data_IF_057073122986
#
_entry.id   IF_057073122986
#
_cell.length_a   1.000
_cell.length_b   1.000
_cell.length_c   1.000
_cell.angle_alpha   90.00
_cell.angle_beta   90.00
_cell.angle_gamma   90.00
#
_symmetry.space_group_name_H-M   'P 1'
#
loop_
_entity.id
_entity.type
_entity.pdbx_description
1 polymer ?
#
# COMPACT_ATOMS: atom_id res chain seq x y z
N UNK A 1 -0.36 17.80 -0.97
CA UNK A 1 -1.12 19.01 -0.51
C UNK A 1 -0.63 20.78 -0.54
N UNK A 2 0.76 20.69 0.47
CA UNK A 2 1.25 21.84 0.46
C UNK A 2 1.62 22.40 -1.33
N UNK A 3 2.00 21.82 -2.30
CA UNK A 3 1.81 22.35 -3.79
C UNK A 3 0.88 22.36 -4.07
N UNK A 4 -0.02 21.39 -4.07
CA UNK A 4 -1.81 21.70 -4.99
C UNK A 4 -2.76 22.38 -4.54
N UNK A 5 -2.87 22.49 -3.47
CA UNK A 5 -3.92 23.03 -3.00
C UNK A 5 -4.17 24.54 -2.74
N UNK A 6 -2.60 25.18 -2.65
CA UNK A 6 -2.84 26.54 -3.19
C UNK A 6 -2.89 26.76 -4.62
N UNK A 7 -2.11 26.16 -5.28
CA UNK A 7 -2.33 26.05 -7.13
C UNK A 7 -3.86 26.10 -7.08
N UNK A 8 -4.45 25.38 -6.45
CA UNK A 8 -5.92 24.69 -7.22
C UNK A 8 -6.81 25.90 -6.40
N UNK A 9 -6.30 26.69 -5.45
CA UNK A 9 -7.37 27.93 -4.92
C UNK A 9 -6.95 28.92 -5.84
N UNK A 10 -5.60 29.09 -6.25
CA UNK A 10 -5.07 30.50 -7.10
C UNK A 10 -5.86 30.29 -8.37
N UNK A 11 -5.93 29.05 -9.15
CA UNK A 11 -6.78 28.55 -10.46
C UNK A 11 -8.23 29.13 -10.41
N UNK A 12 -8.99 28.68 -8.86
CA UNK A 12 -10.37 28.81 -8.73
C UNK A 12 -10.87 30.44 -8.85
N UNK A 13 -10.13 31.17 -7.88
CA UNK A 13 -10.00 32.42 -8.07
C UNK A 13 -9.81 32.69 -9.45
N UNK A 14 -8.68 32.56 -10.22
CA UNK A 14 -8.55 33.19 -11.46
C UNK A 14 -10.15 32.90 -12.43
N UNK A 15 -10.17 31.78 -12.55
CA UNK A 15 -11.57 31.51 -12.89
C UNK A 15 -12.98 31.90 -12.51
N UNK A 16 -13.01 32.64 -11.52
CA UNK A 16 -14.34 33.65 -10.53
C UNK A 16 -15.10 32.87 -9.69
N UNK A 17 -14.19 31.44 -8.97
CA UNK A 17 -14.90 30.78 -7.48
C UNK A 17 -14.49 32.05 -6.54
N UNK A 18 -15.53 32.01 -5.86
CA UNK A 18 -15.14 32.70 -4.49
C UNK A 18 -15.28 32.39 -3.32
N UNK A 19 -13.45 31.31 -3.26
CA UNK A 19 -13.26 30.19 -2.20
C UNK A 19 -12.00 31.03 -1.52
N UNK A 20 -12.73 30.96 0.38
CA UNK A 20 -11.62 32.27 0.97
C UNK A 20 -10.49 31.31 0.96
N UNK A 21 -9.43 32.11 0.30
CA UNK A 21 -8.04 31.65 0.76
C UNK A 21 -6.84 31.52 2.20
N UNK A 22 -7.98 32.43 3.10
CA UNK A 22 -7.81 32.70 4.34
C UNK A 22 -7.37 31.91 5.08
N UNK A 23 -8.18 30.44 5.37
CA UNK A 23 -7.72 29.28 6.57
C UNK A 23 -6.54 28.63 5.54
N UNK A 24 -6.01 28.17 4.62
CA UNK A 24 -5.00 27.80 3.72
C UNK A 24 -3.81 28.51 3.81
N UNK A 25 -3.61 30.36 4.30
CA UNK A 25 -2.06 31.28 4.22
C UNK A 25 -1.04 29.87 4.49
N UNK A 26 -1.30 29.36 5.63
CA UNK A 26 0.44 28.52 5.90
C UNK A 26 0.64 27.27 4.82
N UNK A 27 -0.35 26.81 3.92
CA UNK A 27 0.04 26.23 2.90
C UNK A 27 0.92 27.00 2.24
N UNK A 28 0.07 28.53 2.02
CA UNK A 28 0.92 29.54 0.78
C UNK A 28 2.11 29.69 1.13
N UNK A 29 2.69 29.78 2.48
CA UNK A 29 4.14 29.94 2.93
C UNK A 29 4.90 28.37 2.71
N UNK A 30 4.12 27.28 3.15
CA UNK A 30 5.02 25.85 3.19
C UNK A 30 5.36 25.86 0.89
N UNK A 31 4.04 26.55 0.12
CA UNK A 31 4.55 26.15 -0.96
C UNK A 31 5.71 26.72 -1.38
N UNK A 32 6.27 27.98 -0.88
CA UNK A 32 7.20 28.77 -1.23
C UNK A 32 8.74 28.57 -1.00
N UNK A 33 8.34 27.79 0.43
CA UNK A 33 9.59 26.81 1.14
C UNK A 33 9.92 25.87 -0.11
N UNK A 34 8.56 24.67 -0.54
CA UNK A 34 8.84 23.48 -1.57
C UNK A 34 9.38 24.20 -2.68
N UNK A 35 9.43 25.41 -3.39
CA UNK A 35 9.68 26.02 -4.71
C UNK A 35 10.87 26.06 -4.58
N UNK A 36 11.43 26.98 -3.66
CA UNK A 36 12.87 27.07 -2.80
C UNK A 36 13.31 25.72 -3.27
N UNK A 37 13.09 24.55 -2.28
CA UNK A 37 13.68 23.09 -2.49
C UNK A 37 13.93 22.79 -3.98
N UNK A 38 13.11 22.76 -4.99
CA UNK A 38 12.60 22.54 -6.00
C UNK A 38 13.08 23.14 -6.93
N UNK A 39 13.79 24.28 -6.79
CA UNK A 39 14.76 24.96 -7.42
C UNK A 39 16.12 24.59 -7.14
N UNK A 40 16.68 23.67 -5.98
CA UNK A 40 17.67 23.71 -6.29
C UNK A 40 18.10 22.36 -6.19
N UNK A 41 17.26 21.80 -6.71
CA UNK A 41 16.80 20.22 -7.70
C UNK A 41 17.43 20.89 -8.99
N UNK A 42 18.69 20.32 -10.06
CA UNK A 42 19.09 20.19 -11.44
C UNK A 42 18.12 19.72 -11.73
N UNK A 43 17.66 20.23 -12.91
CA UNK A 43 17.02 19.12 -14.67
C UNK A 43 16.78 17.69 -14.01
N UNK A 44 17.98 17.02 -14.02
CA UNK A 44 18.26 16.12 -14.25
C UNK A 44 17.88 15.27 -12.70
N UNK A 45 17.90 16.01 -11.45
CA UNK A 45 17.09 15.32 -10.32
C UNK A 45 15.70 15.69 -10.52
N UNK A 46 15.33 16.52 -11.00
CA UNK A 46 13.79 17.14 -11.00
C UNK A 46 13.14 15.42 -11.26
N UNK A 47 12.79 15.06 -12.78
CA UNK A 47 12.08 13.53 -13.35
C UNK A 47 12.39 12.37 -12.20
N UNK A 48 13.76 12.02 -11.69
CA UNK A 48 13.77 10.76 -10.68
C UNK A 48 13.29 11.56 -9.44
N UNK A 49 12.69 12.41 -8.91
CA UNK A 49 12.29 12.72 -7.88
C UNK A 49 10.80 12.37 -7.62
N UNK A 50 9.82 12.21 -6.29
CA UNK A 50 8.90 12.11 -6.06
C UNK A 50 8.17 12.89 -6.41
N UNK A 51 8.44 14.29 -6.32
CA UNK A 51 7.75 15.26 -6.83
C UNK A 51 7.50 15.13 -8.17
N UNK A 52 7.61 14.48 -9.20
CA UNK A 52 7.07 14.73 -10.53
C UNK A 52 5.60 14.11 -10.60
N UNK A 53 5.80 13.03 -9.32
CA UNK A 53 3.72 12.73 -9.36
C UNK A 53 2.84 14.27 -9.08
N UNK A 54 3.50 15.12 -8.71
CA UNK A 54 2.22 16.38 -8.54
C UNK A 54 3.05 17.08 -9.48
N UNK A 55 3.54 16.91 -10.96
CA UNK A 55 3.79 18.23 -11.51
C UNK A 55 2.55 19.14 -12.00
N UNK A 56 1.85 18.69 -12.33
CA UNK A 56 0.73 19.92 -12.96
C UNK A 56 0.69 21.28 -11.44
N UNK A 57 1.16 21.02 -10.28
CA UNK A 57 0.61 21.81 -8.90
C UNK A 57 2.24 23.00 -9.56
N UNK A 58 3.59 22.52 -10.02
CA UNK A 58 4.78 23.14 -9.90
C UNK A 58 5.77 23.10 -11.02
N UNK A 59 5.26 22.39 -12.46
CA UNK A 59 6.38 22.13 -13.45
C UNK A 59 5.53 23.44 -14.18
N UNK A 60 6.43 23.99 -15.17
CA UNK A 60 6.47 24.85 -16.17
C UNK A 60 6.83 24.61 -17.66
N UNK A 61 8.07 24.01 -17.55
CA UNK A 61 8.62 23.86 -18.69
C UNK A 61 7.84 22.30 -19.84
N UNK A 62 7.43 22.04 -20.67
CA UNK A 62 7.19 21.10 -21.64
C UNK A 62 8.34 20.23 -21.88
N UNK A 63 8.86 19.50 -21.28
CA UNK A 63 9.92 18.54 -22.06
C UNK A 63 9.62 17.24 -22.46
N UNK A 64 10.41 16.63 -23.53
CA UNK A 64 9.48 15.34 -23.94
C UNK A 64 9.81 14.36 -22.85
N UNK A 65 11.46 14.41 -21.87
CA UNK A 65 11.62 13.31 -20.83
C UNK A 65 10.43 13.25 -19.83
N UNK A 66 9.83 14.39 -19.65
CA UNK A 66 9.11 14.05 -18.63
C UNK A 66 7.84 12.74 -18.79
N UNK A 67 7.58 12.77 -20.31
CA UNK A 67 6.88 10.99 -20.65
C UNK A 67 7.92 10.13 -21.13
N UNK A 68 8.27 9.05 -19.85
CA UNK A 68 9.33 8.24 -19.88
C UNK A 68 8.59 7.16 -19.30
N UNK A 69 9.02 5.71 -19.86
CA UNK A 69 8.51 4.40 -19.65
C UNK A 69 7.23 4.22 -19.64
N UNK A 70 5.92 4.50 -18.05
CA UNK A 70 5.23 4.46 -18.50
C UNK A 70 4.08 5.21 -19.31
N UNK A 71 4.67 6.46 -19.90
CA UNK A 71 4.31 6.84 -20.96
C UNK A 71 3.51 7.90 -20.55
N UNK A 72 3.12 8.73 -18.67
CA UNK A 72 2.53 9.43 -18.61
C UNK A 72 3.77 10.02 -17.76
N UNK A 73 3.31 11.11 -17.22
CA UNK A 73 4.07 11.97 -16.38
C UNK A 73 4.30 11.51 -14.39
N UNK A 74 5.81 11.09 -14.18
CA UNK A 74 5.84 10.61 -13.02
C UNK A 74 4.08 9.74 -12.39
N UNK A 75 3.70 8.70 -13.06
CA UNK A 75 2.18 7.64 -12.75
C UNK A 75 1.35 8.61 -12.47
N UNK A 76 1.08 9.74 -12.76
CA UNK A 76 -0.24 11.19 -13.06
C UNK A 76 -1.00 11.28 -13.84
N UNK A 77 -2.23 10.64 -13.75
CA UNK A 77 -3.13 11.28 -14.71
C UNK A 77 -2.69 12.89 -14.87
N UNK A 78 -3.48 13.39 -13.36
CA UNK A 78 -3.16 14.88 -13.55
C UNK A 78 -2.05 15.55 -13.89
N UNK A 79 -1.24 15.55 -13.62
CA UNK A 79 0.38 15.96 -14.23
C UNK A 79 0.74 15.65 -15.99
N UNK A 80 -0.14 14.68 -16.40
CA UNK A 80 0.39 13.94 -17.60
C UNK A 80 -0.91 15.06 -18.21
N UNK A 81 -2.31 15.10 -17.97
CA UNK A 81 -2.96 15.74 -18.58
C UNK A 81 -2.71 17.51 -18.52
N UNK A 82 -2.02 17.93 -17.49
CA UNK A 82 -1.71 19.40 -17.60
C UNK A 82 -0.41 19.59 -18.48
N UNK A 83 0.33 18.32 -18.70
CA UNK A 83 1.89 18.77 -19.59
C UNK A 83 0.71 18.43 -20.67
N UNK A 84 -0.03 17.28 -21.33
CA UNK A 84 -0.17 16.93 -22.68
C UNK A 84 -1.03 18.46 -22.93
N UNK A 85 -2.04 19.42 -22.54
CA UNK A 85 -2.89 20.55 -22.25
C UNK A 85 -1.69 21.61 -22.82
N UNK A 86 -0.56 21.96 -21.61
CA UNK A 86 0.27 22.92 -22.48
C UNK A 86 1.18 22.40 -23.69
N UNK A 87 1.54 20.93 -23.79
CA UNK A 87 2.10 20.64 -24.96
C UNK A 87 1.44 21.13 -26.49
N UNK A 88 0.32 20.93 -26.34
CA UNK A 88 -0.77 20.85 -27.52
C UNK A 88 -0.80 22.70 -27.57
N UNK A 89 -1.11 23.59 -26.61
CA UNK A 89 -0.77 25.22 -26.64
C UNK A 89 0.85 25.45 -27.78
N UNK A 90 1.13 24.76 -27.14
CA UNK A 90 2.81 25.21 -27.41
C UNK A 90 3.20 24.31 -28.90
N UNK A 91 2.23 23.89 -29.25
CA UNK A 91 2.89 22.57 -30.81
C UNK A 91 4.20 22.16 -30.55
N UNK A 92 4.71 21.38 -29.72
CA UNK A 92 5.54 20.54 -29.18
C UNK A 92 5.29 19.19 -28.60
N UNK A 93 6.58 18.65 -29.36
CA UNK A 93 6.55 16.72 -29.29
C UNK A 93 5.43 16.07 -29.44
N UNK A 94 5.08 16.70 -30.45
CA UNK A 94 3.56 16.07 -31.30
C UNK A 94 3.60 14.20 -30.99
N UNK A 95 4.70 13.58 -30.93
CA UNK A 95 4.79 12.01 -30.45
C UNK A 95 4.52 11.14 -29.37
N UNK A 96 4.85 12.04 -28.55
CA UNK A 96 4.67 12.46 -26.85
C UNK A 96 3.46 12.52 -26.55
N UNK A 97 2.61 14.06 -27.79
CA UNK A 97 1.17 14.13 -27.00
C UNK A 97 0.69 12.81 -27.36
N UNK A 98 0.87 12.05 -28.16
CA UNK A 98 -0.02 11.14 -28.56
C UNK A 98 0.22 9.74 -27.97
N UNK A 99 1.68 9.27 -27.02
CA UNK A 99 1.69 8.32 -25.75
C UNK A 99 0.64 9.11 -24.51
N UNK A 100 1.12 10.22 -24.33
CA UNK A 100 0.48 10.79 -23.20
C UNK A 100 -1.04 10.79 -23.49
N UNK A 101 -1.32 10.71 -24.37
CA UNK A 101 -2.94 10.47 -24.65
C UNK A 101 -3.41 9.21 -24.75
N UNK A 102 -2.72 8.32 -25.16
CA UNK A 102 -2.78 6.74 -24.69
C UNK A 102 -2.84 6.24 -23.13
N UNK A 103 -2.22 7.06 -22.54
CA UNK A 103 -1.52 6.58 -21.17
C UNK A 103 -3.18 7.21 -20.47
N UNK A 104 -4.10 8.58 -20.63
CA UNK A 104 -4.76 8.84 -20.16
C UNK A 104 -5.89 7.88 -20.56
N UNK A 105 -5.95 7.78 -21.59
CA UNK A 105 -7.23 6.61 -21.76
C UNK A 105 -7.19 5.11 -21.29
N UNK A 106 -6.19 4.78 -21.05
CA UNK A 106 -5.35 3.76 -20.42
C UNK A 106 -5.67 4.04 -18.86
N UNK A 107 -5.52 4.53 -18.31
CA UNK A 107 -5.14 5.33 -16.63
C UNK A 107 -7.11 5.48 -16.61
N UNK A 108 -7.71 5.94 -17.10
CA UNK A 108 -9.39 5.93 -17.20
C UNK A 108 -9.91 4.55 -17.38
N UNK A 109 -9.47 3.71 -18.19
CA UNK A 109 -10.05 2.78 -18.40
C UNK A 109 -9.68 1.73 -17.18
N UNK A 110 -8.18 1.94 -16.47
CA UNK A 110 -8.28 0.91 -15.17
C UNK A 110 -8.67 1.55 -13.93
N UNK A 111 -9.68 2.84 -13.88
CA UNK A 111 -10.19 3.56 -12.98
C UNK A 111 -11.41 1.96 -12.67
N UNK A 112 -12.29 1.52 -13.55
CA UNK A 112 -12.97 0.50 -13.62
C UNK A 112 -13.80 0.90 -12.58
N UNK A 113 -14.47 2.07 -13.11
CA UNK A 113 -16.18 3.00 -13.62
C UNK A 113 -17.22 2.94 -14.19
N UNK A 114 -16.34 2.14 -15.36
CA UNK A 114 -17.11 2.58 -16.68
C UNK A 114 -17.53 4.09 -16.97
N UNK A 115 -17.26 4.99 -16.25
CA UNK A 115 -17.50 6.28 -16.86
C UNK A 115 -15.71 6.56 -17.57
N UNK A 116 -16.05 7.32 -18.68
CA UNK A 116 -14.90 7.95 -19.16
C UNK A 116 -14.56 9.61 -18.93
N UNK A 117 -13.48 9.55 -18.64
CA UNK A 117 -12.49 10.54 -17.77
C UNK A 117 -12.69 10.43 -16.28
N UNK A 118 -13.05 9.20 -15.81
CA UNK A 118 -12.94 9.47 -14.32
C UNK A 118 -11.34 8.36 -14.45
N UNK A 119 -10.62 8.96 -13.72
CA UNK A 119 -8.82 8.76 -13.18
C UNK A 119 -8.58 8.11 -12.28
N UNK A 120 -7.46 7.02 -12.11
CA UNK A 120 -7.23 6.92 -10.26
C UNK A 120 -5.80 8.22 -10.08
N UNK A 121 -5.79 8.32 -9.15
CA UNK A 121 -4.55 9.15 -8.45
C UNK A 121 -3.17 8.66 -8.71
N UNK A 122 -2.81 7.53 -9.33
CA UNK A 122 -1.84 7.30 -9.66
C UNK A 122 -1.98 6.03 -10.39
N UNK A 123 -1.23 5.74 -11.45
CA UNK A 123 -1.09 4.60 -12.45
C UNK A 123 0.10 4.82 -13.52
N UNK A 124 0.19 3.18 -14.12
CA UNK A 124 0.04 2.39 -13.65
C UNK A 124 1.33 2.08 -12.13
N UNK A 125 0.93 0.92 -11.33
CA UNK A 125 1.49 0.28 -10.01
C UNK A 125 1.85 -1.25 -10.37
N UNK A 126 2.85 -1.61 -11.52
CA UNK A 126 2.32 -2.61 -11.40
C UNK A 126 3.60 -3.70 -10.74
N UNK A 127 4.49 -3.20 -10.07
CA UNK A 127 5.50 -3.58 -8.88
C UNK A 127 5.20 -3.65 -7.90
N UNK A 128 4.27 -2.55 -6.92
CA UNK A 128 3.48 -2.65 -6.10
C UNK A 128 2.37 -3.49 -6.46
N UNK A 129 1.71 -3.86 -7.37
CA UNK A 129 0.92 -4.66 -6.78
C UNK A 129 1.22 -6.25 -7.03
N UNK A 130 2.11 -6.50 -7.43
CA UNK A 130 3.19 -7.91 -7.57
C UNK A 130 3.66 -8.56 -5.96
N UNK A 131 4.16 -7.02 -5.64
CA UNK A 131 5.35 -7.10 -4.01
C UNK A 131 3.61 -7.40 -3.15
N UNK A 132 2.79 -5.97 -3.43
CA UNK A 132 1.78 -6.30 -2.01
C UNK A 132 0.90 -7.61 -2.34
N UNK A 133 0.62 -8.36 -3.40
CA UNK A 133 -0.61 -9.25 -3.99
C UNK A 133 0.34 -10.37 -3.33
N UNK A 134 1.87 -10.52 -3.25
CA UNK A 134 2.30 -12.15 -2.92
C UNK A 134 2.33 -11.62 -1.48
N UNK A 135 2.84 -10.45 -0.74
CA UNK A 135 2.91 -10.00 0.41
C UNK A 135 1.87 -10.58 0.97
N UNK A 136 0.62 -10.28 0.60
CA UNK A 136 -0.44 -10.95 1.41
C UNK A 136 -0.93 -12.24 1.24
N UNK A 137 -0.01 -12.72 -0.30
CA UNK A 137 -0.17 -14.57 0.90
C UNK A 137 0.72 -15.04 1.48
N UNK A 138 1.91 -14.12 1.63
CA UNK A 138 3.45 -14.73 2.70
C UNK A 138 2.89 -14.20 3.79
N UNK A 139 1.80 -13.27 4.25
CA UNK A 139 1.15 -13.56 5.59
C UNK A 139 -0.43 -14.13 5.95
N UNK A 140 -0.54 -14.52 4.89
CA UNK A 140 -1.72 -15.49 4.94
C UNK A 140 -1.05 -17.15 5.15
N UNK A 141 0.29 -17.30 4.90
CA UNK A 141 0.49 -18.81 4.65
C UNK A 141 0.41 -19.50 3.08
N UNK A 142 0.24 -18.64 2.40
CA UNK A 142 -0.47 -19.09 1.70
C UNK A 142 0.70 -19.24 0.38
N UNK A 143 1.71 -18.43 0.39
CA UNK A 143 2.86 -18.00 -0.92
C UNK A 143 3.28 -19.50 -1.42
N UNK A 144 3.49 -20.25 -0.51
CA UNK A 144 3.70 -22.07 -1.21
C UNK A 144 2.65 -22.88 -0.69
N UNK A 145 1.52 -22.11 -1.07
CA UNK A 145 0.21 -23.27 -1.32
C UNK A 145 0.66 -24.09 -2.88
N UNK A 146 0.26 -25.15 -2.77
CA UNK A 146 0.22 -26.16 -4.03
C UNK A 146 -0.25 -25.71 -5.12
N UNK A 147 -1.43 -25.20 -4.71
CA UNK A 147 -2.83 -25.04 -6.10
C UNK A 147 -2.37 -23.74 -6.64
N UNK A 148 -1.47 -22.47 -5.78
CA UNK A 148 -1.48 -21.31 -6.41
C UNK A 148 0.40 -21.55 -7.16
N UNK A 149 0.93 -22.40 -6.97
CA UNK A 149 2.62 -22.66 -7.23
C UNK A 149 2.41 -22.05 -8.76
N UNK A 150 2.02 -22.11 -9.90
CA UNK A 150 2.05 -22.18 -11.22
C UNK A 150 2.23 -20.57 -11.55
N UNK A 151 0.92 -20.02 -10.62
CA UNK A 151 0.61 -18.72 -10.56
C UNK A 151 1.86 -17.60 -9.93
N UNK A 152 1.93 -18.02 -8.72
CA UNK A 152 3.04 -17.14 -7.64
C UNK A 152 4.77 -17.37 -7.89
N UNK A 153 4.70 -18.67 -8.09
CA UNK A 153 6.29 -18.52 -8.63
C UNK A 153 7.18 -17.86 -9.94
N UNK A 154 6.50 -17.82 -10.92
CA UNK A 154 6.76 -16.63 -11.95
C UNK A 154 6.77 -15.13 -11.56
N UNK A 155 5.92 -14.74 -10.78
CA UNK A 155 5.56 -13.68 -10.20
C UNK A 155 6.78 -13.53 -8.89
N UNK A 156 7.09 -13.87 -8.32
CA UNK A 156 8.28 -14.17 -7.43
C UNK A 156 9.12 -14.51 -8.25
N UNK A 157 9.55 -14.76 -9.66
CA UNK A 157 10.88 -14.39 -10.27
C UNK A 157 11.42 -13.73 -10.88
N UNK A 158 10.44 -12.60 -11.26
CA UNK A 158 10.20 -11.32 -12.54
C UNK A 158 10.53 -10.37 -10.63
N UNK A 159 10.28 -10.39 -9.74
CA UNK A 159 10.60 -9.19 -8.90
C UNK A 159 12.13 -9.69 -8.39
N UNK A 160 12.66 -10.95 -8.25
CA UNK A 160 13.82 -11.36 -8.17
C UNK A 160 15.04 -10.52 -9.50
N UNK A 161 14.29 -10.96 -10.68
CA UNK A 161 14.79 -10.14 -11.52
C UNK A 161 14.78 -8.51 -11.88
N UNK A 162 13.82 -7.84 -11.16
CA UNK A 162 13.46 -6.07 -11.40
C UNK A 162 14.37 -5.68 -9.88
N UNK A 163 14.93 -6.37 -8.78
CA UNK A 163 15.49 -5.76 -8.40
C UNK A 163 16.90 -5.29 -8.03
N UNK A 164 17.00 -4.39 -7.79
CA UNK A 164 18.62 -3.61 -8.38
C UNK A 164 19.48 -3.37 -6.69
N UNK A 165 20.66 -2.66 -6.91
CA UNK A 165 21.44 -2.28 -6.22
C UNK A 165 20.62 -1.07 -5.35
N UNK A 166 20.17 -0.44 -6.37
CA UNK A 166 18.97 0.55 -5.71
C UNK A 166 17.77 0.34 -5.08
N UNK A 167 17.18 -0.99 -4.81
CA UNK A 167 16.18 -1.41 -4.17
C UNK A 167 15.10 -1.89 -5.55
N UNK A 168 13.77 -2.05 -5.14
CA UNK A 168 12.48 -2.01 -6.19
C UNK A 168 11.78 -0.91 -5.61
N UNK A 169 10.68 -0.30 -6.57
CA UNK A 169 9.69 0.92 -6.12
C UNK A 169 8.21 0.19 -6.98
N UNK A 170 6.99 1.16 -7.03
CA UNK A 170 6.02 0.58 -7.50
C UNK A 170 5.98 0.42 -9.12
N UNK A 171 7.18 0.78 -9.43
CA UNK A 171 7.44 0.50 -10.90
C UNK A 171 8.98 0.48 -11.28
N UNK A 172 9.15 -0.33 -12.56
CA UNK A 172 10.74 0.18 -13.41
C UNK A 172 11.17 1.39 -13.22
N UNK A 173 9.86 2.31 -13.64
CA UNK A 173 10.05 3.68 -13.99
C UNK A 173 10.40 4.75 -13.25
N UNK A 174 9.54 4.35 -12.26
CA UNK A 174 9.58 5.15 -11.00
C UNK A 174 11.09 5.46 -9.70
N UNK A 175 11.13 6.25 -8.96
CA UNK A 175 11.52 6.36 -7.87
C UNK A 175 11.35 4.97 -6.80
N UNK A 176 12.35 4.35 -6.84
CA UNK A 176 12.86 3.18 -5.97
C UNK A 176 12.69 3.56 -4.05
N UNK A 177 11.62 2.56 -3.37
CA UNK A 177 11.16 3.07 -2.25
C UNK A 177 11.69 1.26 -1.53
N UNK A 178 11.32 1.88 0.18
CA UNK A 178 12.00 1.04 1.26
C UNK A 178 11.14 0.37 1.64
N UNK A 179 9.39 0.42 1.36
CA UNK A 179 8.91 -0.38 1.67
C UNK A 179 8.42 -1.52 0.38
N UNK A 180 8.61 -1.12 -1.04
CA UNK A 180 8.39 -2.28 -1.89
C UNK A 180 9.82 -3.10 -1.63
N UNK A 181 10.38 -2.29 -1.31
CA UNK A 181 12.13 -2.74 -1.21
C UNK A 181 11.79 -3.71 -0.01
N UNK A 182 11.24 -3.47 0.89
CA UNK A 182 11.50 -4.62 2.06
C UNK A 182 10.46 -5.97 1.89
N UNK A 183 9.50 -5.56 1.50
CA UNK A 183 8.09 -6.38 0.82
C UNK A 183 8.67 -7.06 0.30
N UNK A 184 8.96 -6.55 -1.53
CA UNK A 184 9.95 -7.73 -2.20
C UNK A 184 11.20 -8.84 -1.36
N UNK A 185 11.71 -8.18 -0.42
CA UNK A 185 12.82 -8.82 0.02
C UNK A 185 12.75 -10.07 1.22
N UNK A 186 11.31 -9.94 1.78
CA UNK A 186 10.66 -10.47 2.70
C UNK A 186 10.41 -11.83 1.54
N UNK A 187 9.71 -11.48 0.67
CA UNK A 187 8.78 -12.58 -0.51
C UNK A 187 10.06 -13.27 -0.58
N UNK A 188 11.13 -12.75 -1.37
CA UNK A 188 12.33 -13.73 -2.10
C UNK A 188 12.63 -14.53 -0.77
N UNK A 189 13.03 -13.86 -0.08
CA UNK A 189 13.84 -15.13 1.03
C UNK A 189 12.20 -15.98 1.88
N UNK A 190 11.25 -15.90 1.90
CA UNK A 190 9.98 -16.84 1.74
C UNK A 190 10.08 -17.41 1.42
N UNK A 191 10.41 -17.32 -0.21
CA UNK A 191 10.76 -18.10 -1.81
C UNK A 191 11.47 -19.08 -1.74
N UNK A 192 12.69 -19.16 -0.75
CA UNK A 192 14.01 -19.84 -0.41
C UNK A 192 15.12 -19.06 -1.66
N UNK A 193 14.82 -17.62 -1.85
CA UNK A 193 16.06 -16.31 -2.59
C UNK A 193 16.37 -16.17 -1.64
N UNK A 194 18.03 -16.12 -1.59
CA UNK A 194 18.55 -15.35 -0.88
C UNK A 194 19.31 -14.37 -1.70
N UNK A 195 18.05 -13.08 -1.32
CA UNK A 195 18.59 -11.84 -2.03
C UNK A 195 19.40 -11.23 -1.02
N UNK A 196 20.54 -9.81 -1.87
CA UNK A 196 21.00 -9.23 -1.46
C UNK A 196 19.91 -8.16 -0.28
N UNK A 197 20.56 -7.85 1.11
CA UNK A 197 19.66 -6.70 1.78
C UNK A 197 20.49 -5.40 1.75
N UNK A 198 21.71 -5.34 1.17
CA UNK A 198 22.35 -4.07 0.84
C UNK A 198 21.52 -2.77 0.50
N UNK A 199 20.44 -3.19 -1.25
CA UNK A 199 19.53 -2.18 -1.44
C UNK A 199 18.74 -1.67 -0.01
N UNK A 200 18.73 -2.26 1.07
CA UNK A 200 17.37 -2.05 1.83
C UNK A 200 18.29 -0.72 2.93
N UNK A 201 19.56 -0.75 3.22
CA UNK A 201 20.09 0.12 3.68
C UNK A 201 20.50 1.87 3.37
N UNK A 202 19.61 1.37 1.94
CA UNK A 202 19.58 2.99 1.51
C UNK A 202 18.38 3.41 1.93
N UNK A 203 17.56 3.30 2.85
CA UNK A 203 16.42 3.55 3.22
C UNK A 203 16.12 3.25 4.54
N UNK A 204 17.74 3.14 5.44
CA UNK A 204 17.68 2.88 7.00
C UNK A 204 18.32 4.37 7.40
N UNK A 205 17.32 4.66 8.21
CA UNK A 205 17.52 5.88 8.94
C UNK A 205 18.18 5.72 10.35
N UNK A 206 18.65 4.79 11.14
CA UNK A 206 19.06 4.26 12.52
C UNK A 206 17.70 3.67 13.35
N UNK A 207 17.69 4.43 13.69
CA UNK A 207 15.84 3.78 14.16
C UNK A 207 14.94 3.33 13.97
N UNK A 208 14.64 3.67 12.42
CA UNK A 208 13.55 3.28 11.56
C UNK A 208 13.96 3.49 10.01
N UNK A 209 13.22 2.41 9.39
CA UNK A 209 12.88 2.71 8.02
C UNK A 209 11.98 3.95 7.08
N UNK A 210 12.25 4.50 6.48
CA UNK A 210 12.03 5.27 5.29
C UNK A 210 11.66 4.65 4.12
N UNK A 211 10.45 5.50 3.78
CA UNK A 211 9.93 5.07 2.34
C UNK A 211 11.13 6.04 1.11
N UNK A 212 11.13 6.71 1.21
CA UNK A 212 11.75 7.20 0.23
C UNK A 212 13.52 7.83 0.96
N UNK A 213 14.18 8.07 0.40
CA UNK A 213 15.79 8.02 1.00
C UNK A 213 15.69 9.93 1.00
N UNK A 214 15.61 9.89 2.15
CA UNK A 214 16.05 11.84 2.67
C UNK A 214 14.81 12.20 3.31
N UNK A 215 13.73 11.00 3.42
CA UNK A 215 12.54 11.97 3.40
C UNK A 215 12.41 11.91 4.81
N UNK A 216 11.68 13.21 5.10
CA UNK A 216 11.26 14.01 6.41
C UNK A 216 10.39 12.94 7.19
N UNK A 217 9.08 12.90 6.58
CA UNK A 217 8.01 11.91 7.80
C UNK A 217 8.47 10.40 7.15
N UNK A 218 9.12 9.78 8.69
CA UNK A 218 9.20 8.18 8.85
C UNK A 218 7.24 7.66 8.65
N UNK A 219 7.91 6.11 7.99
CA UNK A 219 6.65 5.11 8.39
C UNK A 219 6.71 4.45 8.79
N UNK A 220 5.45 4.12 10.11
CA UNK A 220 5.84 2.70 10.75
C UNK A 220 5.20 1.58 9.85
N UNK A 221 4.35 1.21 8.97
CA UNK A 221 4.22 -0.14 7.79
C UNK A 221 5.73 0.03 7.69
N UNK A 222 6.24 0.68 6.82
CA UNK A 222 7.64 0.80 6.48
C UNK A 222 8.55 -0.21 6.94
N UNK A 223 8.55 0.76 8.38
CA UNK A 223 9.33 0.36 9.06
C UNK A 223 8.86 -1.15 9.85
N UNK A 224 7.98 -1.84 9.73
CA UNK A 224 7.46 -3.14 10.37
C UNK A 224 7.75 -3.99 8.79
N UNK A 225 7.62 -3.81 7.61
CA UNK A 225 8.12 -4.60 6.90
C UNK A 225 9.52 -4.49 6.54
N UNK A 226 10.33 -3.51 6.70
CA UNK A 226 11.68 -3.70 6.74
C UNK A 226 12.39 -4.74 8.39
N UNK A 227 11.68 -4.26 9.22
CA UNK A 227 11.77 -5.48 10.08
C UNK A 227 11.20 -6.93 9.90
N UNK A 228 10.30 -7.33 9.14
CA UNK A 228 9.77 -8.29 8.89
C UNK A 228 10.57 -9.05 7.82
N UNK A 229 11.40 -8.56 6.92
CA UNK A 229 12.77 -8.94 6.02
C UNK A 229 13.62 -9.20 6.59
N UNK A 230 14.53 -8.14 7.86
CA UNK A 230 15.55 -8.62 8.62
C UNK A 230 15.11 -9.51 9.31
N UNK A 231 13.95 -10.31 10.28
CA UNK A 231 14.16 -11.30 10.89
C UNK A 231 13.86 -12.22 10.04
N UNK A 232 12.92 -12.09 8.83
CA UNK A 232 13.26 -13.19 7.61
C UNK A 232 14.58 -13.93 7.57
N UNK A 233 15.89 -12.75 7.41
CA UNK A 233 16.66 -13.35 7.19
C UNK A 233 17.96 -13.64 8.54
N UNK A 234 17.28 -13.43 9.65
CA UNK A 234 17.89 -13.72 10.75
C UNK A 234 18.49 -12.70 11.84
N UNK A 235 18.35 -11.61 11.23
CA UNK A 235 19.03 -10.42 12.24
C UNK A 235 18.00 -10.13 13.19
N UNK A 236 18.47 -10.99 14.28
CA UNK A 236 17.59 -10.54 15.73
C UNK A 236 17.37 -9.30 16.30
N UNK A 237 18.42 -8.72 16.56
CA UNK A 237 19.10 -7.54 17.25
C UNK A 237 18.71 -6.23 16.47
N UNK A 238 17.70 -5.61 16.94
CA UNK A 238 16.88 -4.89 16.11
C UNK A 238 16.45 -3.81 17.18
N UNK A 239 16.76 -4.04 17.91
CA UNK A 239 16.25 -3.25 19.72
C UNK A 239 16.13 -1.50 18.84
N UNK A 240 16.76 -0.79 18.48
CA UNK A 240 16.25 0.62 18.18
C UNK A 240 15.11 0.61 17.74
N UNK A 241 14.62 -0.34 16.23
CA UNK A 241 13.47 0.06 15.64
C UNK A 241 12.33 -0.98 16.56
N UNK A 242 12.46 -1.71 17.44
CA UNK A 242 11.53 -1.96 18.12
C UNK A 242 11.09 -0.93 19.28
N UNK A 243 12.35 -0.32 19.81
CA UNK A 243 12.07 1.10 20.50
C UNK A 243 11.29 2.04 19.50
N UNK A 244 12.05 2.03 18.48
CA UNK A 244 11.03 3.62 17.56
C UNK A 244 9.67 2.94 17.45
N UNK A 245 9.09 1.79 17.09
CA UNK A 245 7.71 1.43 16.92
C UNK A 245 7.12 1.26 18.49
N UNK A 246 7.72 0.88 19.45
CA UNK A 246 7.04 1.38 20.89
C UNK A 246 6.40 2.21 21.39
N UNK A 247 7.61 3.13 21.29
CA UNK A 247 7.46 4.20 21.83
C UNK A 247 5.99 5.27 20.73
N UNK A 248 5.68 4.59 19.86
CA UNK A 248 4.96 5.43 18.94
C UNK A 248 3.29 4.38 19.50
N UNK A 249 3.31 3.71 20.29
CA UNK A 249 1.86 2.91 20.23
C UNK A 249 1.65 3.89 21.39
N UNK A 250 0.04 3.88 20.74
CA UNK A 250 -1.10 4.35 20.93
C UNK A 250 -1.58 4.18 22.57
N UNK A 251 -2.05 4.72 23.83
CA UNK A 251 -2.54 3.75 24.96
C UNK A 251 -3.28 2.91 25.39
N UNK A 252 -4.54 2.87 24.19
CA UNK A 252 -5.16 2.06 23.94
C UNK A 252 -4.74 0.42 22.85
N UNK A 253 -3.10 0.58 22.99
CA UNK A 253 -2.57 -0.32 22.34
C UNK A 253 -1.95 -0.72 20.90
N UNK A 254 -3.06 0.34 20.20
CA UNK A 254 -3.17 0.24 18.75
C UNK A 254 -1.59 1.18 18.18
N UNK A 255 -1.55 1.51 16.94
CA UNK A 255 -0.59 2.14 16.37
C UNK A 255 -1.36 2.91 15.48
N UNK A 256 -1.08 4.43 14.80
CA UNK A 256 -2.13 5.21 13.98
C UNK A 256 -2.14 4.78 12.76
N UNK A 257 -2.81 5.64 12.12
CA UNK A 257 -2.50 5.51 10.37
C UNK A 257 -1.12 6.00 10.14
N UNK A 258 -1.04 5.79 8.69
CA UNK A 258 0.06 5.70 8.10
C UNK A 258 0.19 6.81 7.22
N UNK A 259 1.15 7.74 6.48
CA UNK A 259 1.12 8.61 5.75
C UNK A 259 0.91 8.06 4.50
N UNK A 260 0.77 6.80 4.08
CA UNK A 260 0.11 6.29 2.77
C UNK A 260 -1.20 5.56 2.72
N UNK A 261 -1.78 5.38 4.60
CA UNK A 261 -2.93 4.39 4.75
C UNK A 261 -3.54 5.31 5.99
N UNK A 262 -4.75 5.65 5.86
CA UNK A 262 -5.18 6.31 7.17
C UNK A 262 -6.04 4.90 8.75
N UNK A 263 -5.72 3.92 8.35
CA UNK A 263 -6.45 2.85 9.29
C UNK A 263 -5.16 2.43 10.15
N UNK A 264 -5.71 2.77 11.36
CA UNK A 264 -5.10 1.97 12.42
C UNK A 264 -4.79 0.78 12.60
N UNK A 265 -5.49 -0.05 12.18
CA UNK A 265 -5.77 -1.76 11.46
C UNK A 265 -4.83 -1.58 11.04
N UNK A 266 -4.58 -1.32 9.13
CA UNK A 266 -3.56 -1.71 8.81
C UNK A 266 -1.89 -1.82 9.57
N UNK A 267 -2.00 -0.53 10.04
CA UNK A 267 -0.50 -0.55 10.77
C UNK A 267 -0.59 -1.35 11.75
N UNK A 268 -1.63 -1.50 12.86
CA UNK A 268 -1.50 -2.42 14.16
C UNK A 268 -1.08 -4.12 13.52
N UNK A 269 -1.72 -4.34 12.09
CA UNK A 269 -1.39 -6.04 11.65
C UNK A 269 -0.24 -6.04 10.87
N UNK A 270 -0.30 -4.89 10.64
CA UNK A 270 1.72 -5.30 9.52
C UNK A 270 2.67 -5.34 11.06
N UNK A 271 2.52 -4.60 11.81
CA UNK A 271 3.40 -4.81 13.21
C UNK A 271 3.55 -5.79 13.57
N UNK A 272 2.13 -6.63 14.12
CA UNK A 272 1.93 -7.98 14.76
C UNK A 272 2.39 -8.79 13.92
N UNK A 273 2.19 -9.00 12.30
CA UNK A 273 2.69 -9.44 11.31
C UNK A 273 3.60 -9.56 11.11
N UNK A 274 4.78 -8.60 10.97
CA UNK A 274 6.35 -8.14 10.70
C UNK A 274 7.21 -8.53 12.18
N UNK A 275 6.72 -8.11 13.71
CA UNK A 275 7.11 -7.97 14.65
C UNK A 275 6.54 -8.80 15.84
N UNK A 276 5.72 -8.85 16.03
CA UNK A 276 4.90 -9.99 17.19
C UNK A 276 5.83 -10.60 18.53
N UNK A 277 6.28 -11.52 17.52
CA UNK A 277 7.79 -12.44 18.44
C UNK A 277 9.05 -11.77 18.92
N UNK A 278 9.07 -10.16 18.71
CA UNK A 278 10.56 -9.45 19.17
C UNK A 278 9.64 -8.49 19.84
N UNK A 279 8.55 -7.96 19.74
CA UNK A 279 7.76 -6.96 20.76
C UNK A 279 8.32 -7.10 21.95
N UNK A 280 8.28 -6.03 22.90
CA UNK A 280 7.93 -6.42 24.58
C UNK A 280 6.73 -7.08 24.66
N UNK A 281 6.41 -8.05 25.74
CA UNK A 281 5.42 -9.11 25.64
C UNK A 281 3.86 -7.86 26.13
N UNK A 282 4.30 -7.04 26.75
CA UNK A 282 3.23 -6.11 26.98
C UNK A 282 2.60 -5.14 26.07
N UNK A 283 3.76 -4.79 25.04
CA UNK A 283 3.55 -4.16 23.57
C UNK A 283 2.30 -4.94 23.04
N UNK A 284 2.93 -6.34 22.74
CA UNK A 284 2.25 -7.42 21.31
C UNK A 284 0.49 -7.51 22.84
N UNK A 285 0.47 -7.60 23.59
CA UNK A 285 -0.65 -7.94 24.61
C UNK A 285 -1.70 -6.73 24.10
N UNK A 286 -1.17 -5.47 24.37
CA UNK A 286 -1.95 -4.47 24.24
C UNK A 286 -2.52 -4.32 22.71
N UNK A 287 -1.50 -4.44 22.06
CA UNK A 287 -1.78 -4.24 20.21
C UNK A 287 -3.08 -5.67 19.98
N UNK A 288 -2.67 -6.49 20.16
CA UNK A 288 -4.10 -7.72 20.55
C UNK A 288 -5.38 -7.09 20.82
N UNK A 289 -5.23 -6.96 22.21
CA UNK A 289 -6.65 -6.53 22.59
C UNK A 289 -6.83 -4.89 21.99
N UNK A 290 -6.44 -4.35 21.42
CA UNK A 290 -6.50 -3.05 20.83
C UNK A 290 -7.66 -3.67 19.03
N UNK A 291 -7.07 -4.55 18.59
CA UNK A 291 -7.96 -5.64 17.82
C UNK A 291 -9.45 -6.20 18.45
N UNK A 292 -9.11 -6.77 19.47
CA UNK A 292 -10.63 -7.58 20.06
C UNK A 292 -11.38 -6.53 20.08
N UNK A 293 -10.68 -5.41 20.98
CA UNK A 293 -11.86 -4.60 21.95
C UNK A 293 -12.32 -3.75 20.82
N UNK A 294 -11.85 -3.85 19.79
CA UNK A 294 -13.01 -2.89 18.66
C UNK A 294 -13.14 -3.53 17.46
N UNK A 295 -13.47 -5.01 17.54
CA UNK A 295 -14.13 -5.68 17.24
C UNK A 295 -15.73 -5.46 16.95
N UNK A 296 -16.42 -4.80 15.88
CA UNK A 296 -17.56 -4.44 16.16
C UNK A 296 -19.05 -5.57 16.39
N UNK A 297 -19.88 -5.21 16.73
CA UNK A 297 -20.96 -5.99 17.01
C UNK A 297 -21.43 -7.32 15.70
N UNK A 298 -21.69 -6.66 14.83
CA UNK A 298 -21.59 -7.59 13.50
C UNK A 298 -20.59 -8.62 12.94
N UNK A 299 -19.60 -8.37 14.09
CA UNK A 299 -17.88 -9.41 13.89
C UNK A 299 -16.87 -9.06 12.58
N UNK A 300 -16.82 -7.79 12.03
CA UNK A 300 -16.18 -7.06 11.06
C UNK A 300 -15.36 -5.99 11.97
N UNK A 301 -14.38 -5.40 10.97
CA UNK A 301 -13.41 -4.09 11.84
C UNK A 301 -13.47 -3.06 10.58
N UNK A 302 -13.52 -2.12 10.88
CA UNK A 302 -13.24 -0.56 10.37
C UNK A 302 -12.90 0.55 11.52
N UNK A 303 -12.22 1.56 10.71
CA UNK A 303 -12.12 2.87 11.59
C UNK A 303 -13.60 3.97 11.29
N UNK A 304 -14.41 3.55 10.84
CA UNK A 304 -15.72 3.78 10.59
C UNK A 304 -16.94 3.18 10.76
N UNK A 305 -16.89 2.22 9.65
CA UNK A 305 -17.37 1.01 9.54
C UNK A 305 -16.93 -0.16 9.19
N UNK A 306 -17.71 -1.20 9.61
CA UNK A 306 -17.05 -2.66 9.23
C UNK A 306 -16.55 -2.79 7.93
N UNK A 307 -15.23 -3.01 6.98
CA UNK A 307 -15.49 -3.08 5.56
C UNK A 307 -14.63 -4.41 5.28
N UNK A 308 -14.33 -4.79 4.11
CA UNK A 308 -13.50 -5.99 3.81
C UNK A 308 -11.96 -6.09 3.46
N UNK A 309 -11.65 -5.09 3.67
CA UNK A 309 -10.19 -4.73 3.62
C UNK A 309 -9.52 -4.79 5.63
N UNK A 310 -9.82 -3.59 6.27
CA UNK A 310 -10.00 -3.46 7.13
C UNK A 310 -10.08 -5.01 8.06
N UNK A 311 -11.29 -5.52 7.62
CA UNK A 311 -12.01 -7.16 8.55
C UNK A 311 -10.73 -7.58 7.90
N UNK A 312 -9.88 -8.11 7.00
CA UNK A 312 -8.70 -8.87 6.33
C UNK A 312 -7.72 -8.50 6.86
N UNK A 313 -7.25 -7.31 7.21
CA UNK A 313 -6.43 -6.90 7.98
C UNK A 313 -5.78 -7.21 9.12
N UNK A 314 -7.43 -7.45 10.34
CA UNK A 314 -7.08 -7.70 11.50
C UNK A 314 -7.45 -9.29 11.60
N UNK A 315 -7.90 -9.85 10.55
CA UNK A 315 -7.64 -11.45 10.24
C UNK A 315 -6.60 -12.05 10.18
N UNK A 316 -6.04 -11.24 9.14
CA UNK A 316 -4.30 -11.77 8.91
C UNK A 316 -3.42 -11.18 9.78
N UNK A 317 -3.27 -10.26 10.85
CA UNK A 317 -3.06 -9.46 11.61
C UNK A 317 -3.02 -10.69 12.92
N UNK A 318 -4.19 -11.06 13.23
CA UNK A 318 -4.59 -12.25 14.25
C UNK A 318 -4.12 -13.39 14.54
N UNK A 319 -4.24 -13.89 13.22
CA UNK A 319 -3.61 -15.39 12.62
C UNK A 319 -2.40 -15.94 12.87
N UNK A 320 -1.28 -14.81 12.57
CA UNK A 320 -0.11 -14.67 13.02
C UNK A 320 0.41 -14.91 13.87
N UNK A 321 -0.40 -15.57 15.37
CA UNK A 321 0.26 -14.84 16.71
C UNK A 321 0.15 -16.10 16.99
N UNK A 322 1.46 -16.44 17.94
CA UNK A 322 1.15 -17.49 18.72
C UNK A 322 1.37 -16.92 20.14
N UNK A 323 -0.24 -17.22 21.18
CA UNK A 323 0.71 -16.89 22.20
C UNK A 323 0.30 -18.09 23.24
N UNK A 324 0.87 -17.80 24.33
CA UNK A 324 0.63 -19.26 25.42
C UNK A 324 -0.35 -19.10 26.42
N UNK A 325 -1.15 -18.34 26.35
CA UNK A 325 -2.25 -17.80 27.01
C UNK A 325 -3.52 -18.41 26.20
N UNK A 326 -4.14 -19.44 27.22
CA UNK A 326 -5.28 -20.29 26.37
C UNK A 326 -6.55 -19.64 26.56
N UNK A 327 -6.74 -19.10 27.27
CA UNK A 327 -7.98 -17.88 27.26
C UNK A 327 -7.66 -16.78 26.16
N UNK A 328 -6.59 -15.96 25.94
CA UNK A 328 -6.42 -15.53 25.03
C UNK A 328 -6.48 -15.75 23.56
N UNK A 329 -5.64 -17.43 23.40
CA UNK A 329 -5.74 -18.20 21.93
C UNK A 329 -7.08 -18.46 22.03
N UNK A 330 -7.92 -18.59 22.82
CA UNK A 330 -10.26 -18.98 22.48
C UNK A 330 -10.05 -17.25 22.04
N UNK A 331 -9.83 -16.16 23.17
CA UNK A 331 -10.80 -14.89 22.49
C UNK A 331 -10.14 -14.80 20.84
N UNK A 332 -8.76 -14.78 20.70
CA UNK A 332 -8.41 -14.73 19.39
C UNK A 332 -8.99 -15.47 17.99
N UNK A 333 -9.11 -16.67 18.66
CA UNK A 333 -10.08 -17.73 17.53
C UNK A 333 -11.48 -17.56 17.57
N UNK A 334 -12.20 -17.03 18.45
CA UNK A 334 -13.62 -16.83 18.53
C UNK A 334 -13.69 -15.20 17.48
N UNK A 335 -12.39 -14.35 18.10
CA UNK A 335 -12.95 -13.06 17.25
C UNK A 335 -12.64 -13.37 15.57
N UNK A 336 -11.48 -14.20 14.90
CA UNK A 336 -11.10 -14.28 13.97
C UNK A 336 -12.67 -15.27 13.01
N UNK A 337 -13.07 -16.15 13.67
CA UNK A 337 -14.61 -16.87 13.37
C UNK A 337 -15.54 -16.33 13.23
N UNK A 338 -15.96 -14.91 14.11
CA UNK A 338 -16.60 -13.69 13.49
C UNK A 338 -16.54 -12.95 12.51
N UNK A 339 -14.95 -12.54 12.67
CA UNK A 339 -14.68 -11.89 11.38
C UNK A 339 -14.81 -12.52 9.85
N UNK A 340 -14.54 -13.97 10.00
CA UNK A 340 -14.88 -14.92 9.22
C UNK A 340 -15.68 -14.79 8.38
N UNK A 341 -17.16 -15.08 9.44
CA UNK A 341 -18.64 -15.31 9.07
C UNK A 341 -18.99 -13.59 8.75
N UNK A 342 -18.27 -12.50 9.26
CA UNK A 342 -19.05 -11.34 8.56
C UNK A 342 -18.12 -10.79 7.21
N UNK A 343 -17.19 -11.67 6.44
CA UNK A 343 -16.50 -11.48 5.66
C UNK A 343 -16.98 -12.36 4.43
N UNK A 344 -17.77 -13.60 4.71
CA UNK A 344 -18.61 -14.75 4.18
C UNK A 344 -19.69 -14.32 3.59
N UNK A 345 -20.34 -13.10 4.60
CA UNK A 345 -22.12 -13.00 4.50
C UNK A 345 -22.06 -11.44 3.51
N UNK A 346 -20.69 -10.30 3.36
CA UNK A 346 -20.65 -9.98 2.80
C UNK A 346 -19.69 -9.53 1.78
N UNK A 347 -18.59 -10.63 1.47
CA UNK A 347 -18.17 -11.14 0.04
C UNK A 347 -19.07 -10.84 -1.08
N UNK A 348 -18.80 -10.23 -2.07
CA UNK A 348 -19.45 -10.15 -3.23
C UNK A 348 -18.20 -10.35 -4.03
N UNK A 349 -18.09 -11.29 -5.30
CA UNK A 349 -17.07 -11.45 -6.46
C UNK A 349 -17.51 -10.64 -6.90
N UNK A 350 -16.64 -10.22 -7.52
CA UNK A 350 -16.30 -8.92 -9.48
C UNK A 350 -16.86 -7.80 -8.08
N UNK A 351 -17.60 -7.26 -7.55
CA UNK A 351 -18.04 -6.21 -6.83
C UNK A 351 -17.03 -5.23 -6.05
N UNK A 352 -16.88 -4.44 -6.64
CA UNK A 352 -15.68 -3.47 -5.60
C UNK A 352 -16.44 -2.64 -5.10
N UNK A 353 -16.54 -3.06 -3.45
CA UNK A 353 -16.83 -2.52 -2.04
C UNK A 353 -15.17 -1.71 -1.87
N UNK A 354 -15.21 -0.67 -2.25
CA UNK A 354 -13.80 0.15 -1.78
C UNK A 354 -14.10 1.15 -0.18
N UNK A 355 -13.45 0.86 0.75
CA UNK A 355 -13.32 1.89 1.64
C UNK A 355 -12.14 2.39 1.06
N UNK A 356 -12.01 3.66 1.33
CA UNK A 356 -10.90 4.65 0.65
C UNK A 356 -9.75 4.87 1.47
N UNK A 357 -9.00 3.60 2.06
CA UNK A 357 -8.24 4.44 3.27
C UNK A 357 -6.95 3.86 3.34
N UNK A 358 -6.17 4.28 1.36
CA UNK A 358 -4.90 4.68 0.99
C UNK A 358 -5.22 6.18 0.70
N UNK A 359 -3.83 6.69 0.89
CA UNK A 359 -3.37 8.24 0.75
C UNK A 359 -2.60 8.46 -0.46
N UNK A 360 -2.94 9.19 -1.39
CA UNK A 360 -2.04 9.41 -2.15
C UNK A 360 -2.14 11.17 -2.63
N UNK A 361 -2.66 11.69 -3.55
CA UNK A 361 -3.49 13.19 -3.99
C UNK A 361 -4.67 13.09 -3.22
N UNK A 362 -5.70 12.41 -3.12
CA UNK A 362 -6.81 12.36 -2.65
C UNK A 362 -6.82 11.01 -1.80
N UNK A 363 -7.63 10.46 -1.20
CA UNK A 363 -8.10 9.34 -0.52
C UNK A 363 -8.51 8.15 -1.57
N UNK A 364 -7.76 7.08 -1.73
CA UNK A 364 -8.33 5.87 -2.74
C UNK A 364 -7.88 4.74 -2.61
N UNK A 365 -8.45 3.65 -3.26
CA UNK A 365 -8.38 2.17 -2.91
C UNK A 365 -7.62 1.34 -3.94
N UNK A 366 -6.17 0.98 -3.57
CA UNK A 366 -5.59 0.09 -4.86
C UNK A 366 -6.48 -1.65 -4.98
N UNK A 367 -7.54 -1.23 -5.45
CA UNK A 367 -8.22 -2.25 -5.73
C UNK A 367 -7.78 -3.74 -5.87
N UNK A 368 -6.72 -3.98 -6.35
CA UNK A 368 -6.14 -5.42 -6.89
C UNK A 368 -5.51 -5.96 -5.46
N UNK A 369 -5.06 -5.03 -4.41
CA UNK A 369 -4.43 -5.19 -3.33
C UNK A 369 -5.54 -5.36 -2.30
N UNK A 370 -6.68 -4.53 -2.04
CA UNK A 370 -7.66 -5.14 -1.27
C UNK A 370 -8.03 -6.39 -1.45
N UNK A 371 -8.88 -6.56 -2.87
CA UNK A 371 -9.13 -7.57 -2.91
C UNK A 371 -8.23 -8.45 -2.79
N UNK A 372 -6.91 -9.04 -2.77
CA UNK A 372 -6.25 -9.81 -2.56
C UNK A 372 -5.58 -10.15 -0.92
N UNK A 373 -5.59 -9.25 -0.41
CA UNK A 373 -6.01 -9.01 1.19
C UNK A 373 -7.26 -9.70 1.45
N UNK A 374 -8.33 -9.47 1.29
CA UNK A 374 -9.70 -9.99 1.78
C UNK A 374 -9.52 -11.63 1.31
N UNK A 375 -8.94 -12.06 -0.28
CA UNK A 375 -9.02 -13.29 -0.71
C UNK A 375 -8.32 -14.18 0.11
N UNK A 376 -7.11 -13.28 0.46
CA UNK A 376 -5.82 -14.30 0.97
C UNK A 376 -6.21 -14.31 2.66
N UNK A 377 -6.88 -13.17 3.27
CA UNK A 377 -7.58 -13.74 4.79
C UNK A 377 -8.72 -14.68 4.91
N UNK A 378 -9.27 -14.44 3.82
CA UNK A 378 -10.80 -15.55 3.48
C UNK A 378 -10.13 -16.91 3.27
N UNK A 379 -9.26 -17.12 2.58
CA UNK A 379 -8.45 -18.56 2.18
C UNK A 379 -7.73 -19.34 3.57
N UNK A 380 -7.16 -18.29 3.99
CA UNK A 380 -6.28 -19.07 5.35
C UNK A 380 -7.46 -19.54 6.39
N UNK A 381 -8.32 -18.21 6.74
CA UNK A 381 -8.91 -18.75 7.71
C UNK A 381 -10.12 -20.11 7.30
N UNK A 382 -10.35 -20.35 5.87
CA UNK A 382 -10.92 -21.69 5.68
C UNK A 382 -9.93 -22.73 6.02
N UNK A 383 -8.80 -22.83 5.68
CA UNK A 383 -7.76 -23.86 5.50
C UNK A 383 -7.02 -23.89 7.27
N UNK A 384 -7.26 -23.28 7.88
CA UNK A 384 -7.12 -23.18 9.46
C UNK A 384 -8.02 -24.37 10.15
N UNK A 385 -9.42 -24.36 9.63
CA UNK A 385 -10.42 -25.11 10.50
C UNK A 385 -10.86 -26.22 9.18
N UNK A 386 -10.20 -26.52 7.95
CA UNK A 386 -9.98 -28.08 7.17
C UNK A 386 -9.34 -28.76 7.68
N UNK A 387 -8.87 -29.24 8.59
CA UNK A 387 -8.44 -31.02 8.49
C UNK A 387 -8.97 -31.89 7.24
N UNK A 388 -8.04 -32.13 6.66
CA UNK A 388 -7.89 -32.99 5.40
C UNK A 388 -9.08 -34.19 5.55
N UNK A 389 -9.82 -34.33 6.56
CA UNK A 389 -11.25 -35.03 6.79
C UNK A 389 -12.35 -34.70 6.75
N UNK A 390 -12.37 -33.37 7.02
CA UNK A 390 -14.05 -32.67 7.47
C UNK A 390 -14.34 -32.32 5.96
N UNK A 391 -13.84 -32.46 4.48
CA UNK A 391 -14.41 -32.26 3.62
C UNK A 391 -15.03 -33.65 2.97
N UNK A 392 -16.46 -33.74 4.03
CA UNK A 392 -17.42 -34.16 3.16
C UNK A 392 -18.30 -33.58 1.93
N UNK A 393 -17.51 -33.91 0.73
CA UNK A 393 -18.97 -33.33 -0.34
C UNK A 393 -19.89 -33.92 -0.61
N UNK A 394 -20.60 -32.63 0.01
CA UNK A 394 -22.21 -33.05 -0.10
C UNK A 394 -22.10 -33.55 -1.62
N UNK A 395 -22.18 -34.40 -2.34
CA UNK A 395 -22.80 -35.61 -3.72
C UNK A 395 -24.09 -34.60 -3.59
N UNK A 396 -25.04 -33.55 -3.34
CA UNK A 396 -26.16 -33.12 -4.08
C UNK A 396 -26.04 -32.71 -5.82
N UNK A 397 -25.93 -33.50 -6.71
CA UNK A 397 -25.84 -32.83 -7.58
C UNK A 397 -27.60 -32.59 -8.29
N UNK A 398 -27.40 -31.07 -7.47
CA UNK A 398 -28.60 -30.03 -8.34
C UNK A 398 -28.52 -28.56 -7.91
N UNK A 399 -27.47 -27.41 -7.89
CA UNK A 399 -27.30 -26.52 -8.10
C UNK A 399 -26.16 -25.74 -7.22
N UNK A 400 -25.16 -25.89 -7.49
CA UNK A 400 -24.14 -24.67 -6.83
C UNK A 400 -23.15 -24.50 -7.89
N UNK A 401 -23.11 -23.68 -8.99
CA UNK A 401 -22.47 -23.37 -9.62
C UNK A 401 -21.05 -22.34 -8.87
N UNK A 402 -20.13 -22.77 -8.71
CA UNK A 402 -19.17 -22.33 -8.09
C UNK A 402 -18.19 -22.07 -8.89
N UNK A 403 -18.18 -20.63 -9.51
CA UNK A 403 -17.45 -20.18 -10.30
C UNK A 403 -15.93 -20.12 -9.95
N UNK A 404 -15.02 -21.07 -10.10
CA UNK A 404 -13.48 -20.72 -9.88
C UNK A 404 -12.65 -19.74 -10.71
#
# INVERSE_FOLDING_TARGET
VELLLPYLLEEAYQVGFAISAEPYQKLFELRQIRFKQLSYLKEYSIKHSTAVHSWEAWGDAVTADLIEGTTGVGHSPAATAIWLHRARQSGLHPEKQEAARLYLEKASYSAETGIAGVYPTLWPIPRYEQAFGLYMLLTAGLLRHEALTDVVQPKVEELWKAMTPNGIGLSDHFKKDGDDTAVTLALLRASGIAADLAPLELFNNKDHYCAFAGELQASLSVTAHAAHALYEYGYDKLEQINDYVVSRQLPDGSWPGDKWNNSWIYVTSQILIGMFDKLPAQSGLKAIHALLDNQRLDGGWGTYESNGEETAYALLGLRTLKVDSDDLSVAIRNSIRRGMSWMLRNYRPFQHLSTNSWIGKESYCPRRISKMTELSAMLACLTDDIQPKDVTILDDASSLTVIV
#
